data_IF_766389724758
#
_entry.id   IF_766389724758
#
_cell.length_a   1.000
_cell.length_b   1.000
_cell.length_c   1.000
_cell.angle_alpha   90.00
_cell.angle_beta   90.00
_cell.angle_gamma   90.00
#
_symmetry.space_group_name_H-M   'P 1'
#
loop_
_entity.id
_entity.type
_entity.pdbx_description
1 polymer ?
#
# COMPACT_ATOMS: atom_id res chain seq x y z
N UNK A 1 5.08 16.29 39.20
CA UNK A 1 6.06 17.52 38.33
C UNK A 1 6.74 16.63 37.32
N UNK A 2 6.31 16.39 36.35
CA UNK A 2 6.61 15.91 34.93
C UNK A 2 8.38 16.18 34.71
N UNK A 3 9.47 15.24 34.46
CA UNK A 3 10.67 15.44 34.49
C UNK A 3 10.45 15.58 32.79
N UNK A 4 10.81 17.06 32.02
CA UNK A 4 11.26 16.89 30.58
C UNK A 4 12.04 16.00 29.73
N UNK A 5 11.41 15.22 29.54
CA UNK A 5 12.18 14.08 28.31
C UNK A 5 13.38 14.84 27.85
N UNK A 6 14.72 14.15 27.80
CA UNK A 6 15.98 14.68 27.43
C UNK A 6 15.36 14.86 25.78
N UNK A 7 16.12 16.40 25.34
CA UNK A 7 15.75 16.73 24.16
C UNK A 7 16.46 15.60 23.24
N UNK A 8 17.63 14.76 23.50
CA UNK A 8 18.21 13.79 22.98
C UNK A 8 18.45 12.62 23.28
N UNK A 9 17.34 11.90 23.41
CA UNK A 9 16.39 10.98 23.78
C UNK A 9 16.93 9.70 22.31
N UNK A 10 16.96 8.47 22.72
CA UNK A 10 17.63 7.51 21.55
C UNK A 10 16.00 7.74 20.55
N UNK A 11 14.95 7.17 20.84
CA UNK A 11 13.70 7.53 20.53
C UNK A 11 13.59 8.50 19.36
N UNK A 12 14.23 9.94 19.61
CA UNK A 12 13.98 11.29 19.13
C UNK A 12 15.39 10.91 17.98
N UNK A 13 16.58 10.73 18.35
CA UNK A 13 17.44 10.19 17.33
C UNK A 13 17.11 9.38 16.54
N UNK A 14 16.34 8.35 16.67
CA UNK A 14 15.77 7.53 15.74
C UNK A 14 14.61 7.79 14.82
N UNK A 15 13.81 9.50 15.55
CA UNK A 15 12.87 9.64 14.47
C UNK A 15 13.43 10.62 13.37
N UNK A 16 14.72 11.48 13.90
CA UNK A 16 15.83 12.12 13.51
C UNK A 16 15.62 11.47 12.13
N UNK A 17 16.21 10.53 12.61
CA UNK A 17 17.04 9.75 11.22
C UNK A 17 16.44 9.40 10.32
N UNK A 18 15.16 9.36 10.39
CA UNK A 18 14.13 9.06 9.95
C UNK A 18 13.38 10.16 8.99
N UNK A 19 13.38 11.12 9.50
CA UNK A 19 12.55 12.11 9.13
C UNK A 19 13.60 12.59 8.24
N UNK A 20 14.57 12.21 8.28
CA UNK A 20 15.60 13.48 7.44
C UNK A 20 15.73 12.54 5.78
N UNK A 21 15.58 11.38 5.97
CA UNK A 21 15.30 10.69 4.60
C UNK A 21 14.50 11.36 3.74
N UNK A 22 15.19 11.25 2.51
CA UNK A 22 14.76 12.52 1.52
C UNK A 22 14.30 11.23 0.73
N UNK A 23 12.68 11.25 -0.07
CA UNK A 23 12.13 10.54 -1.32
C UNK A 23 12.40 11.38 -2.50
N UNK A 24 13.31 11.03 -3.69
CA UNK A 24 13.05 11.59 -4.95
C UNK A 24 11.66 12.17 -5.54
N UNK A 25 11.28 13.66 -5.81
CA UNK A 25 10.20 13.81 -5.96
C UNK A 25 10.05 12.80 -7.30
N UNK A 26 8.52 12.48 -6.82
CA UNK A 26 7.40 11.66 -8.05
C UNK A 26 7.04 12.51 -9.42
N UNK A 27 7.30 12.21 -10.39
CA UNK A 27 7.21 12.95 -11.76
C UNK A 27 5.89 13.04 -11.81
N UNK A 28 5.17 12.01 -11.37
CA UNK A 28 3.40 11.28 -11.85
C UNK A 28 2.90 11.17 -10.51
N UNK A 29 1.33 11.27 -10.08
CA UNK A 29 0.52 10.97 -9.25
C UNK A 29 0.90 9.44 -8.52
N UNK A 30 0.88 9.12 -7.66
CA UNK A 30 0.93 8.24 -7.23
C UNK A 30 -0.38 7.20 -7.42
N UNK A 31 -0.49 5.90 -8.25
CA UNK A 31 -1.84 5.60 -8.02
C UNK A 31 -2.67 4.94 -6.81
N UNK A 32 -1.85 4.84 -5.62
CA UNK A 32 -2.54 5.30 -3.74
C UNK A 32 -3.43 6.22 -3.75
N UNK A 33 -2.92 7.31 -4.78
CA UNK A 33 -3.39 8.60 -4.26
C UNK A 33 -4.80 8.74 -4.70
N UNK A 34 -4.63 8.34 -6.13
CA UNK A 34 -5.90 9.19 -7.55
C UNK A 34 -7.63 8.70 -6.24
N UNK A 35 -7.94 7.74 -5.71
CA UNK A 35 -8.90 7.74 -4.80
C UNK A 35 -9.30 8.67 -3.86
N UNK A 36 -8.32 9.92 -3.74
CA UNK A 36 -8.72 10.96 -2.77
C UNK A 36 -9.84 11.49 -3.07
N UNK A 37 -10.61 11.80 -1.68
CA UNK A 37 -12.01 12.68 -2.33
C UNK A 37 -12.13 14.22 -2.98
N UNK A 38 -10.47 14.78 -3.00
CA UNK A 38 -10.37 16.14 -3.28
C UNK A 38 -9.38 16.55 -4.45
N UNK A 39 -10.27 16.64 -5.55
CA UNK A 39 -9.65 16.71 -6.74
C UNK A 39 -8.53 17.94 -6.52
N UNK A 40 -8.78 18.71 -6.27
CA UNK A 40 -8.10 20.14 -5.75
C UNK A 40 -6.84 19.57 -5.39
N UNK A 41 -6.84 18.78 -4.59
CA UNK A 41 -5.63 18.31 -3.20
C UNK A 41 -4.81 17.78 -4.66
N UNK A 42 -5.31 16.66 -5.38
CA UNK A 42 -4.67 15.58 -6.54
C UNK A 42 -3.96 16.30 -7.06
N UNK A 43 -5.02 18.00 -8.13
CA UNK A 43 -3.69 18.70 -8.89
C UNK A 43 -3.07 19.53 -8.33
N UNK A 44 -2.92 20.13 -7.02
CA UNK A 44 -1.92 20.40 -6.12
C UNK A 44 -0.53 19.90 -6.38
N UNK A 45 -0.79 18.32 -5.57
CA UNK A 45 0.00 17.53 -5.20
C UNK A 45 0.90 17.31 -7.01
N UNK A 46 0.29 16.99 -7.92
CA UNK A 46 1.02 16.84 -9.46
C UNK A 46 1.72 17.87 -9.56
N UNK A 47 1.15 18.75 -9.30
CA UNK A 47 1.94 20.26 -9.48
C UNK A 47 3.13 20.69 -8.40
N UNK A 48 2.81 19.64 -7.75
CA UNK A 48 4.01 19.77 -6.65
C UNK A 48 3.71 20.98 -5.37
N UNK A 49 2.49 21.80 -5.73
CA UNK A 49 2.39 22.51 -4.88
C UNK A 49 2.26 22.57 -3.39
N UNK A 50 1.91 21.35 -3.20
CA UNK A 50 1.64 20.39 -1.86
C UNK A 50 2.68 19.77 -2.06
N UNK A 51 3.73 19.25 -0.85
CA UNK A 51 4.48 18.80 -0.43
C UNK A 51 4.58 18.21 1.31
N UNK A 52 3.48 16.85 0.98
CA UNK A 52 4.10 16.06 2.32
C UNK A 52 5.32 16.15 2.93
N UNK A 53 5.43 16.36 4.09
CA UNK A 53 6.72 15.78 4.86
C UNK A 53 6.08 15.11 5.97
N UNK A 54 6.93 13.78 5.86
CA UNK A 54 6.69 12.46 6.90
C UNK A 54 7.61 12.76 8.11
N UNK A 55 6.96 12.80 9.56
CA UNK A 55 7.64 12.58 10.43
C UNK A 55 8.42 11.09 10.73
N UNK A 56 8.99 10.80 11.10
CA UNK A 56 9.94 9.71 11.89
C UNK A 56 9.56 8.85 11.81
N UNK A 57 8.39 8.61 12.60
CA UNK A 57 7.66 7.50 13.18
C UNK A 57 6.64 7.28 11.48
N UNK A 58 6.04 8.03 11.11
CA UNK A 58 5.63 7.68 10.08
C UNK A 58 6.23 6.93 8.66
N UNK A 59 7.63 7.28 8.82
CA UNK A 59 8.42 6.59 7.75
C UNK A 59 8.61 5.45 8.12
N UNK A 60 9.22 5.23 9.23
CA UNK A 60 8.83 3.94 10.04
C UNK A 60 7.61 2.95 9.45
N UNK A 61 6.89 3.62 10.30
CA UNK A 61 5.31 2.64 9.48
C UNK A 61 5.51 2.46 8.00
N UNK A 62 5.73 2.91 7.04
CA UNK A 62 5.98 2.66 5.38
C UNK A 62 6.70 1.65 5.54
N UNK A 63 8.17 1.99 6.23
CA UNK A 63 9.15 0.81 6.50
C UNK A 63 8.56 -0.87 6.92
N UNK A 64 7.73 -0.25 7.83
CA UNK A 64 6.97 -1.54 8.61
C UNK A 64 6.29 -2.20 7.78
N UNK A 65 5.27 -1.45 6.25
CA UNK A 65 4.30 -1.80 5.48
C UNK A 65 5.27 -2.93 4.09
N UNK A 66 6.24 -2.24 4.13
CA UNK A 66 7.19 -2.71 3.44
C UNK A 66 7.68 -4.33 3.57
N UNK A 67 8.15 -4.38 4.58
CA UNK A 67 8.54 -5.80 5.63
C UNK A 67 7.19 -6.84 5.37
N UNK A 68 6.25 -6.07 5.79
CA UNK A 68 4.83 -6.91 6.08
C UNK A 68 4.30 -7.51 4.41
N UNK A 69 4.86 -6.79 3.40
CA UNK A 69 4.72 -7.17 1.47
C UNK A 69 5.67 -8.75 1.71
N UNK A 70 6.76 -8.54 1.76
CA UNK A 70 7.74 -9.51 1.57
C UNK A 70 6.89 -10.72 2.29
N UNK A 71 6.77 -11.03 4.00
CA UNK A 71 6.21 -11.81 4.71
C UNK A 71 5.11 -12.78 4.16
N UNK A 72 3.84 -11.92 3.18
CA UNK A 72 2.74 -11.77 3.05
C UNK A 72 2.86 -12.83 1.62
N UNK A 73 4.11 -12.25 1.04
CA UNK A 73 4.17 -12.87 -0.29
C UNK A 73 4.50 -14.46 -0.33
N UNK A 74 5.55 -14.82 0.72
CA UNK A 74 5.92 -15.93 1.07
C UNK A 74 4.76 -16.35 1.88
N UNK A 75 4.46 -16.52 2.48
CA UNK A 75 2.90 -17.15 3.20
C UNK A 75 2.05 -17.35 1.58
N UNK A 76 1.90 -16.44 1.01
CA UNK A 76 1.13 -16.56 -0.47
C UNK A 76 1.60 -18.02 -0.96
N UNK A 77 2.40 -17.68 -1.55
CA UNK A 77 3.53 -18.62 -1.99
C UNK A 77 4.00 -19.95 -1.50
N UNK A 78 3.60 -20.03 -0.46
CA UNK A 78 3.97 -21.36 0.56
C UNK A 78 2.34 -22.24 0.45
N UNK A 79 1.38 -21.56 0.59
CA UNK A 79 -0.15 -22.10 0.51
C UNK A 79 -0.12 -22.41 -1.54
N UNK A 80 0.78 -22.44 -2.09
CA UNK A 80 0.73 -22.81 -3.56
C UNK A 80 0.08 -21.54 -4.46
N UNK A 81 0.07 -20.30 -4.38
CA UNK A 81 -0.18 -19.38 -5.25
C UNK A 81 1.27 -19.02 -6.31
N UNK A 82 1.05 -19.03 -7.31
CA UNK A 82 1.76 -18.87 -8.34
C UNK A 82 2.08 -17.11 -8.22
N UNK A 83 3.15 -16.54 -7.88
CA UNK A 83 2.91 -15.00 -7.78
C UNK A 83 4.67 -14.48 -7.85
N UNK A 84 4.78 -13.76 -8.90
CA UNK A 84 6.12 -13.03 -9.75
C UNK A 84 5.94 -11.57 -9.36
N UNK A 85 6.67 -10.56 -9.76
CA UNK A 85 6.69 -9.38 -9.97
C UNK A 85 6.45 -8.88 -8.91
N UNK A 86 7.34 -9.35 -7.77
CA UNK A 86 6.91 -8.98 -6.47
C UNK A 86 8.25 -8.34 -5.74
N UNK A 87 8.62 -7.19 -4.95
CA UNK A 87 9.42 -6.77 -4.00
C UNK A 87 10.40 -6.17 -5.12
N UNK A 88 11.74 -5.94 -5.64
CA UNK A 88 12.80 -5.65 -6.58
C UNK A 88 12.31 -5.15 -7.91
N UNK A 89 11.45 -6.62 -8.12
CA UNK A 89 11.03 -7.03 -9.54
C UNK A 89 9.74 -6.62 -9.69
N UNK A 90 8.80 -5.55 -9.03
CA UNK A 90 7.56 -5.03 -8.92
C UNK A 90 6.79 -4.13 -10.54
N UNK A 91 6.64 -4.39 -10.86
CA UNK A 91 5.74 -3.81 -12.37
C UNK A 91 5.68 -2.65 -12.11
N UNK A 92 6.13 -2.09 -12.59
CA UNK A 92 5.84 -0.20 -12.33
C UNK A 92 4.90 0.47 -13.48
N UNK A 93 3.82 0.27 -13.65
CA UNK A 93 2.68 1.22 -14.31
C UNK A 93 2.70 2.61 -14.43
N UNK A 94 3.06 2.63 -15.63
CA UNK A 94 2.57 4.08 -16.09
C UNK A 94 1.98 4.74 -17.54
N UNK A 95 0.76 5.65 -16.73
CA UNK A 95 -0.45 5.58 -17.35
C UNK A 95 0.10 7.61 -17.88
N UNK A 96 -0.58 7.37 -19.09
CA UNK A 96 0.35 8.82 -19.88
C UNK A 96 1.48 9.98 -19.12
N UNK A 97 1.68 8.92 -18.32
CA UNK A 97 2.91 9.57 -17.80
C UNK A 97 2.32 10.83 -16.25
N UNK A 98 1.43 10.42 -16.28
CA UNK A 98 0.65 11.70 -15.63
C UNK A 98 0.37 10.23 -14.17
N UNK A 99 0.24 9.22 -14.29
CA UNK A 99 -0.52 8.50 -13.27
C UNK A 99 0.94 7.05 -13.43
N UNK A 100 1.02 6.39 -11.99
CA UNK A 100 2.70 5.65 -11.87
C UNK A 100 2.09 5.02 -11.07
N UNK A 101 2.81 4.15 -10.57
CA UNK A 101 2.57 3.00 -9.13
C UNK A 101 3.22 1.32 -9.44
N UNK A 102 3.59 1.07 -8.63
CA UNK A 102 4.00 -0.08 -8.77
C UNK A 102 2.74 -1.23 -7.96
N UNK A 103 2.52 -2.34 -8.49
CA UNK A 103 1.60 -3.62 -8.06
C UNK A 103 2.68 -4.68 -7.23
N UNK A 104 2.12 -4.97 -5.68
CA UNK A 104 2.60 -5.35 -4.83
C UNK A 104 2.99 -7.02 -5.29
N UNK A 105 2.45 -7.35 -6.33
CA UNK A 105 2.80 -8.39 -6.81
C UNK A 105 1.88 -8.47 -8.48
N UNK A 106 1.72 -10.05 -9.28
CA UNK A 106 1.13 -10.39 -10.39
C UNK A 106 1.33 -12.14 -9.63
N UNK A 107 -0.33 -12.06 -9.43
CA UNK A 107 -0.53 -14.05 -9.22
C UNK A 107 -1.50 -14.64 -10.43
N UNK A 108 -0.02 -15.38 -11.22
CA UNK A 108 -0.83 -16.38 -12.14
C UNK A 108 -1.40 -17.05 -12.13
N UNK A 109 -1.56 -17.88 -11.11
CA UNK A 109 -2.29 -18.81 -10.79
C UNK A 109 -2.85 -19.14 -9.44
N UNK A 110 -3.62 -19.68 -8.71
CA UNK A 110 -3.42 -20.60 -7.93
C UNK A 110 -4.81 -19.93 -6.34
N UNK A 111 -5.33 -18.83 -7.19
CA UNK A 111 -5.80 -18.09 -6.18
C UNK A 111 -7.83 -19.05 -6.02
N UNK A 112 -8.24 -19.68 -4.68
CA UNK A 112 -9.16 -20.26 -4.36
C UNK A 112 -10.33 -19.71 -5.03
N UNK A 113 -11.16 -20.81 -5.76
CA UNK A 113 -12.04 -20.25 -6.87
C UNK A 113 -11.94 -19.63 -8.30
N UNK A 114 -10.69 -19.40 -8.25
CA UNK A 114 -10.61 -18.51 -9.69
C UNK A 114 -8.80 -19.45 -9.83
N UNK A 115 -8.53 -20.46 -10.02
CA UNK A 115 -7.50 -21.41 -9.56
C UNK A 115 -6.11 -20.85 -11.13
N UNK A 116 -7.29 -20.39 -12.44
CA UNK A 116 -6.49 -20.11 -14.03
C UNK A 116 -6.69 -18.48 -13.94
N UNK A 117 -7.20 -17.57 -13.23
CA UNK A 117 -7.66 -16.50 -13.31
C UNK A 117 -6.24 -15.36 -12.86
N UNK A 118 -5.52 -14.67 -13.92
CA UNK A 118 -4.52 -13.67 -12.93
C UNK A 118 -5.35 -13.00 -12.38
N UNK A 119 -4.47 -12.60 -11.35
CA UNK A 119 -5.01 -11.34 -10.69
C UNK A 119 -3.23 -10.38 -9.86
N UNK A 120 -4.17 -8.94 -9.92
CA UNK A 120 -2.83 -8.03 -8.65
C UNK A 120 -3.05 -8.43 -7.79
N UNK A 121 -2.40 -8.46 -6.89
CA UNK A 121 -1.67 -8.37 -6.16
C UNK A 121 -1.63 -7.31 -4.94
N UNK A 122 -2.68 -6.73 -4.10
CA UNK A 122 -2.31 -5.45 -3.19
C UNK A 122 -2.51 -5.52 -1.18
N UNK A 123 -1.47 -6.07 -1.09
CA UNK A 123 -1.42 -5.55 0.28
C UNK A 123 -1.28 -4.80 1.10
N UNK A 124 -2.28 -4.57 2.32
CA UNK A 124 -2.23 -3.41 2.72
C UNK A 124 -2.22 -3.66 4.55
N UNK A 125 -1.36 -2.81 5.55
CA UNK A 125 -1.52 -3.16 7.24
C UNK A 125 -2.90 -2.19 7.49
N UNK A 126 -3.11 -2.39 8.28
CA UNK A 126 -4.30 -1.78 9.47
C UNK A 126 -3.95 -1.87 10.66
N UNK A 127 -4.14 -0.84 11.84
CA UNK A 127 -4.52 -0.81 13.04
C UNK A 127 -6.08 -1.67 13.28
N UNK A 128 -6.59 -1.92 14.86
CA UNK A 128 -7.56 -2.80 15.07
C UNK A 128 -9.03 -2.11 14.02
N UNK A 129 -8.85 -0.82 14.54
CA UNK A 129 -9.97 0.33 14.30
C UNK A 129 -10.19 0.03 12.91
N UNK A 130 -9.28 0.38 11.77
CA UNK A 130 -9.39 0.52 10.43
C UNK A 130 -10.07 -1.21 10.06
N UNK A 131 -8.77 -1.86 10.54
CA UNK A 131 -9.30 -3.64 10.23
C UNK A 131 -10.89 -3.83 10.36
N UNK A 132 -11.12 -3.81 11.78
CA UNK A 132 -13.00 -3.74 12.14
C UNK A 132 -13.68 -3.77 10.90
N UNK A 133 -13.33 -2.35 10.40
CA UNK A 133 -14.15 -1.26 10.18
C UNK A 133 -14.02 -2.20 8.09
N UNK A 134 -13.00 -2.46 7.91
CA UNK A 134 -12.42 -3.40 6.60
C UNK A 134 -13.58 -5.02 6.64
N UNK A 135 -13.25 -5.38 7.64
CA UNK A 135 -14.24 -6.24 7.85
C UNK A 135 -15.57 -6.83 7.78
N UNK A 136 -16.24 -5.67 8.52
CA UNK A 136 -18.02 -5.51 8.14
C UNK A 136 -17.80 -4.32 7.24
N UNK A 137 -17.47 -3.90 5.99
CA UNK A 137 -17.99 -3.36 5.08
C UNK A 137 -16.95 -3.47 3.61
N UNK A 138 -16.18 -4.26 3.97
CA UNK A 138 -15.81 -4.93 2.53
C UNK A 138 -14.62 -4.21 2.18
N UNK A 139 -13.68 -3.88 1.18
CA UNK A 139 -12.99 -3.03 0.54
C UNK A 139 -13.52 -1.40 -0.23
N UNK A 140 -14.64 -1.75 -1.23
CA UNK A 140 -15.27 -0.79 -1.97
C UNK A 140 -15.68 0.12 -0.78
N UNK A 141 -16.30 0.23 0.29
CA UNK A 141 -17.18 0.80 1.07
C UNK A 141 -16.34 1.21 2.29
N UNK A 142 -15.35 0.70 3.12
CA UNK A 142 -14.33 1.35 3.86
C UNK A 142 -12.77 1.73 3.39
N UNK A 143 -12.70 1.36 2.45
CA UNK A 143 -10.82 1.79 2.00
C UNK A 143 -11.62 2.20 0.60
N UNK A 144 -12.05 3.32 0.04
CA UNK A 144 -12.35 3.88 -1.30
C UNK A 144 -11.43 4.24 -1.75
N UNK A 145 -9.77 4.72 -1.42
CA UNK A 145 -8.72 4.61 -2.07
C UNK A 145 -8.44 3.61 -2.37
N UNK A 146 -7.99 2.36 -1.79
CA UNK A 146 -7.76 1.15 -2.08
C UNK A 146 -8.26 0.40 -3.04
N UNK A 147 -9.81 0.61 -2.85
CA UNK A 147 -10.32 0.43 -4.33
C UNK A 147 -9.85 0.88 -5.58
N UNK A 148 -9.95 2.34 -5.52
CA UNK A 148 -9.62 3.31 -6.62
C UNK A 148 -8.26 2.78 -7.02
N UNK A 149 -6.91 2.53 -6.43
CA UNK A 149 -5.77 2.24 -6.70
C UNK A 149 -6.14 0.60 -7.45
N UNK A 150 -6.88 -0.24 -7.17
CA UNK A 150 -6.71 -1.45 -7.53
C UNK A 150 -7.27 -1.53 -9.16
N UNK A 151 -8.64 -0.73 -9.04
CA UNK A 151 -8.87 -0.37 -10.62
C UNK A 151 -8.06 -0.01 -11.43
N UNK A 152 -7.12 1.01 -11.15
CA UNK A 152 -6.56 1.95 -11.72
C UNK A 152 -5.64 0.64 -12.42
N UNK A 153 -4.95 0.11 -11.56
CA UNK A 153 -3.98 -1.02 -11.05
C UNK A 153 -4.40 -2.36 -12.16
N UNK A 154 -5.82 -2.33 -12.43
CA UNK A 154 -6.12 -3.53 -13.41
C UNK A 154 -6.43 -2.76 -14.41
N UNK A 155 -6.93 -1.25 -15.22
CA UNK A 155 -6.27 -0.87 -16.03
C UNK A 155 -5.61 -1.11 -17.11
N UNK A 156 -4.46 -0.60 -16.21
CA UNK A 156 -3.02 -0.58 -16.36
C UNK A 156 -1.91 -1.77 -16.96
N UNK A 157 -2.83 -2.96 -16.45
CA UNK A 157 -1.97 -3.83 -16.75
C UNK A 157 -3.12 -5.05 -17.34
N UNK A 158 -4.07 -4.51 -17.73
CA UNK A 158 -5.14 -5.54 -18.53
C UNK A 158 -5.52 -6.21 -17.77
N UNK A 159 -5.52 -6.66 -16.53
CA UNK A 159 -5.82 -7.69 -15.41
C UNK A 159 -7.02 -7.50 -15.01
N UNK A 160 -8.35 -8.29 -15.19
CA UNK A 160 -9.34 -7.30 -14.86
C UNK A 160 -9.60 -8.38 -12.95
N UNK A 161 -8.85 -8.45 -12.78
CA UNK A 161 -8.98 -9.24 -11.15
C UNK A 161 -8.14 -8.76 -10.39
N UNK A 162 -8.17 -8.36 -8.82
CA UNK A 162 -7.31 -8.09 -7.73
C UNK A 162 -7.68 -9.16 -6.76
N UNK A 163 -6.34 -9.22 -5.85
CA UNK A 163 -6.41 -10.08 -4.66
C UNK A 163 -6.26 -8.72 -3.98
N UNK A 164 -7.09 -8.54 -3.01
CA UNK A 164 -6.72 -7.80 -1.76
C UNK A 164 -6.38 -8.41 -0.47
N UNK A 165 -5.20 -8.43 -0.11
CA UNK A 165 -3.98 -8.92 1.28
C UNK A 165 -4.77 -7.71 2.46
N UNK A 166 -5.43 -8.05 3.99
CA UNK A 166 -4.77 -6.88 4.95
C UNK A 166 -4.32 -7.97 6.10
N UNK A 167 -3.50 -7.15 6.70
CA UNK A 167 -2.93 -7.38 8.04
C UNK A 167 -3.25 -6.33 8.86
N UNK A 168 -4.04 -6.70 10.40
CA UNK A 168 -4.07 -6.82 11.25
C UNK A 168 -2.79 -6.15 12.45
N UNK A 169 -2.03 -4.90 12.14
CA UNK A 169 -1.19 -5.25 12.88
C UNK A 169 -1.06 -5.06 14.20
N UNK A 170 -2.00 -4.86 15.00
CA UNK A 170 -2.39 -5.08 16.33
C UNK A 170 -2.57 -6.79 16.80
N UNK A 171 -3.33 -7.46 15.97
CA UNK A 171 -2.99 -8.61 16.39
C UNK A 171 -3.36 -10.09 15.54
N UNK A 172 -2.66 -9.53 14.52
CA UNK A 172 -2.20 -10.31 13.51
C UNK A 172 -3.12 -11.07 12.56
N UNK A 173 -4.24 -10.63 12.47
CA UNK A 173 -5.85 -11.23 11.89
C UNK A 173 -5.32 -11.06 10.04
N UNK A 174 -5.95 -11.74 9.27
CA UNK A 174 -6.16 -11.52 7.86
C UNK A 174 -6.97 -11.61 7.51
N UNK A 175 -7.09 -10.69 6.28
CA UNK A 175 -8.63 -10.03 5.92
C UNK A 175 -8.21 -10.41 3.91
N UNK A 176 -8.75 -10.98 3.39
CA UNK A 176 -8.83 -11.49 1.70
C UNK A 176 -9.91 -11.34 1.01
N UNK A 177 -9.77 -10.58 0.12
CA UNK A 177 -11.11 -9.91 -1.45
C UNK A 177 -10.50 -10.09 -2.30
N UNK A 178 -11.31 -10.81 -3.11
CA UNK A 178 -11.13 -10.75 -4.29
C UNK A 178 -12.09 -9.61 -5.17
N UNK A 179 -11.61 -8.70 -5.98
CA UNK A 179 -11.90 -7.54 -6.42
C UNK A 179 -11.74 -7.65 -7.96
N UNK A 180 -13.48 -7.17 -8.28
CA UNK A 180 -13.77 -7.27 -10.00
C UNK A 180 -13.52 -5.71 -10.57
#
# INVERSE_FOLDING_TARGET
>A
MKIPEPINSIANLIDGYHADQHDDPRLHLGGSMLGHPCDRWLWLSFRWAVREKFPGRIRRLFRRGRNEEEIVVADLKAIGLDIGETGDGQRFLNLDQHVGGSVDGIIESGVPGAIKTRHILEIKTHNKKSFDDLEKKGVKDSKPMHWAQMQIYMLGTEINRALYVAICKDDDRLYTERIK
#
